data_IF_569279506513
#
_entry.id   IF_569279506513
#
_cell.length_a   1.000
_cell.length_b   1.000
_cell.length_c   1.000
_cell.angle_alpha   90.00
_cell.angle_beta   90.00
_cell.angle_gamma   90.00
#
_symmetry.space_group_name_H-M   'P 1'
#
loop_
_entity.id
_entity.type
_entity.pdbx_description
1 polymer ?
#
# COMPACT_ATOMS: atom_id res chain seq x y z
N UNK A 1 -1.67 4.45 16.54
CA UNK A 1 -2.06 2.67 17.25
C UNK A 1 -1.44 1.56 16.54
N UNK A 2 -1.21 0.49 17.04
CA UNK A 2 -0.95 -0.72 15.95
C UNK A 2 -1.70 -1.85 16.77
N UNK A 3 -2.42 -2.51 16.03
CA UNK A 3 -2.57 -4.19 16.44
C UNK A 3 -2.28 -5.11 15.93
N UNK A 4 -2.01 -5.88 15.91
CA UNK A 4 -1.02 -7.20 14.66
C UNK A 4 -1.83 -8.32 15.26
N UNK A 5 -2.78 -8.10 16.04
CA UNK A 5 -3.83 -9.46 16.34
C UNK A 5 -5.26 -8.81 16.36
N UNK A 6 -5.94 -7.93 15.04
CA UNK A 6 -7.09 -7.20 15.13
C UNK A 6 -8.26 -8.03 15.44
N UNK A 7 -8.50 -8.89 15.18
CA UNK A 7 -9.66 -9.84 15.65
C UNK A 7 -11.02 -8.99 15.22
N UNK A 8 -11.69 -8.95 15.57
CA UNK A 8 -12.78 -7.85 15.24
C UNK A 8 -12.41 -6.93 14.53
N UNK A 9 -11.05 -6.20 15.06
CA UNK A 9 -10.95 -4.72 14.85
C UNK A 9 -11.81 -4.02 16.36
N UNK A 10 -11.65 -4.32 17.20
CA UNK A 10 -12.40 -3.07 18.35
C UNK A 10 -11.15 -1.97 18.76
N UNK A 11 -10.28 -1.73 18.19
CA UNK A 11 -8.88 -1.36 18.35
C UNK A 11 -9.47 0.37 17.50
N UNK A 12 -9.66 -0.08 16.22
CA UNK A 12 -9.83 0.77 15.23
C UNK A 12 -11.31 1.64 15.16
N UNK A 13 -12.60 1.08 16.31
CA UNK A 13 -13.50 1.02 16.64
C UNK A 13 -13.25 2.56 17.82
N UNK A 14 -12.46 1.78 19.00
CA UNK A 14 -12.27 2.94 20.22
C UNK A 14 -11.67 3.97 19.39
N UNK A 15 -10.35 4.27 18.87
CA UNK A 15 -9.57 4.93 17.76
C UNK A 15 -10.58 6.25 17.55
N UNK A 16 -11.64 5.88 16.59
CA UNK A 16 -12.68 6.34 15.86
C UNK A 16 -13.52 7.31 16.58
N UNK A 17 -13.88 6.74 17.88
CA UNK A 17 -15.33 7.05 19.17
C UNK A 17 -14.01 8.15 19.84
N UNK A 18 -12.97 7.53 20.14
CA UNK A 18 -12.06 8.67 21.29
C UNK A 18 -11.70 9.82 20.34
N UNK A 19 -11.08 9.54 18.90
CA UNK A 19 -10.62 10.95 17.87
C UNK A 19 -12.73 11.93 17.87
N UNK A 20 -13.23 11.16 17.74
CA UNK A 20 -14.79 12.26 18.13
C UNK A 20 -14.78 12.68 19.25
N UNK A 21 -14.36 12.00 20.57
CA UNK A 21 -14.52 12.91 21.36
C UNK A 21 -14.20 13.40 22.04
N UNK A 22 -12.94 13.46 21.71
CA UNK A 22 -11.76 14.45 22.12
C UNK A 22 -11.06 15.58 21.18
N UNK A 23 -11.63 15.38 20.03
CA UNK A 23 -11.54 15.88 18.67
C UNK A 23 -9.93 15.79 18.24
N UNK A 24 -9.42 14.74 18.85
CA UNK A 24 -8.00 14.11 18.13
C UNK A 24 -7.73 13.50 16.68
N UNK A 25 -6.58 13.35 16.62
CA UNK A 25 -6.39 13.04 15.04
C UNK A 25 -5.52 11.39 15.29
N UNK A 26 -6.08 10.82 16.49
CA UNK A 26 -5.18 9.53 16.22
C UNK A 26 -5.31 8.09 14.65
N UNK A 27 -4.34 8.10 14.39
CA UNK A 27 -3.83 6.86 13.29
C UNK A 27 -4.09 5.60 13.85
N UNK A 28 -4.80 4.54 13.20
CA UNK A 28 -4.55 3.34 13.37
C UNK A 28 -4.00 2.52 12.49
N UNK A 29 -3.42 1.44 12.57
CA UNK A 29 -2.82 0.31 11.70
C UNK A 29 -3.35 -0.95 12.48
N UNK A 30 -4.32 -1.57 11.62
CA UNK A 30 -4.72 -3.13 11.75
C UNK A 30 -3.92 -4.41 11.25
N UNK A 31 -3.47 -5.06 11.51
CA UNK A 31 -3.30 -6.58 10.84
C UNK A 31 -3.76 -7.79 10.94
N UNK A 32 -4.36 -8.46 10.39
CA UNK A 32 -5.17 -9.58 10.55
C UNK A 32 -5.29 -10.84 9.58
N UNK A 33 -4.70 -11.81 10.22
CA UNK A 33 -4.21 -13.07 9.29
C UNK A 33 -5.82 -13.55 8.61
N UNK A 34 -5.47 -13.79 6.95
CA UNK A 34 -6.50 -14.26 6.36
C UNK A 34 -6.70 -15.94 6.81
N UNK A 35 -7.69 -15.99 7.74
CA UNK A 35 -7.53 -17.46 8.61
C UNK A 35 -9.30 -17.39 8.07
N UNK A 36 -9.16 -19.01 7.05
CA UNK A 36 -10.03 -19.30 6.80
C UNK A 36 -11.32 -19.57 7.54
N UNK A 37 -12.67 -19.33 7.50
CA UNK A 37 -13.66 -19.64 8.29
C UNK A 37 -13.97 -20.66 8.07
N UNK A 38 -13.97 -22.21 9.07
CA UNK A 38 -14.62 -23.54 8.79
C UNK A 38 -16.04 -23.21 9.26
N UNK A 39 -16.50 -24.08 7.87
CA UNK A 39 -18.25 -23.43 7.54
C UNK A 39 -18.47 -24.44 8.97
N UNK A 40 -18.47 -25.69 8.94
CA UNK A 40 -19.04 -26.36 10.21
C UNK A 40 -18.49 -25.93 11.36
N UNK A 41 -17.61 -25.40 11.97
CA UNK A 41 -17.40 -24.77 13.33
C UNK A 41 -18.09 -23.12 13.67
N UNK A 42 -18.51 -22.33 12.41
CA UNK A 42 -18.23 -21.21 12.29
C UNK A 42 -19.47 -20.82 11.31
N UNK A 43 -20.56 -21.31 11.01
CA UNK A 43 -21.90 -21.34 9.84
C UNK A 43 -22.33 -20.08 9.84
N UNK A 44 -22.73 -19.06 10.71
CA UNK A 44 -23.33 -18.19 11.05
C UNK A 44 -22.33 -16.73 10.24
N UNK A 45 -20.79 -17.20 11.09
CA UNK A 45 -20.31 -16.19 10.15
C UNK A 45 -19.67 -16.42 8.50
N UNK A 46 -19.68 -18.17 8.09
CA UNK A 46 -19.41 -18.20 6.60
C UNK A 46 -19.98 -17.74 6.26
N UNK A 47 -21.89 -18.05 6.65
CA UNK A 47 -22.87 -17.89 5.46
C UNK A 47 -23.30 -16.05 5.51
N UNK A 48 -22.30 -15.35 6.30
CA UNK A 48 -22.49 -13.88 6.01
C UNK A 48 -21.32 -13.59 5.57
N UNK A 49 -20.64 -14.29 4.93
CA UNK A 49 -19.09 -13.78 4.65
C UNK A 49 -19.83 -13.75 3.05
N UNK A 50 -20.27 -14.86 2.74
CA UNK A 50 -20.71 -15.73 1.53
C UNK A 50 -21.95 -15.00 0.64
N UNK A 51 -22.73 -14.52 1.54
CA UNK A 51 -24.04 -14.36 1.29
C UNK A 51 -24.34 -12.28 1.04
N UNK A 52 -23.84 -11.98 1.77
CA UNK A 52 -23.64 -11.01 2.91
C UNK A 52 -22.88 -9.97 2.06
N UNK A 53 -21.18 -10.77 2.43
CA UNK A 53 -20.37 -9.56 1.95
C UNK A 53 -19.44 -10.58 0.41
N UNK A 54 -20.32 -11.15 -0.04
CA UNK A 54 -20.04 -11.63 -1.49
C UNK A 54 -18.39 -12.35 -1.25
N UNK A 55 -18.02 -12.99 -0.66
CA UNK A 55 -16.64 -13.44 -0.21
C UNK A 55 -16.62 -14.94 -0.99
N UNK A 56 -15.98 -14.90 -1.77
CA UNK A 56 -15.53 -16.20 -2.62
C UNK A 56 -14.98 -17.24 -1.33
N UNK A 57 -13.88 -16.71 -0.75
CA UNK A 57 -13.23 -17.62 0.32
C UNK A 57 -13.53 -17.01 2.00
N UNK A 58 -14.51 -17.28 2.56
CA UNK A 58 -14.45 -16.42 3.70
C UNK A 58 -13.39 -16.39 4.50
N UNK A 59 -13.17 -15.39 5.13
CA UNK A 59 -11.74 -15.38 5.78
C UNK A 59 -12.05 -14.15 7.04
N UNK A 60 -11.10 -14.40 8.16
CA UNK A 60 -11.66 -13.39 9.68
C UNK A 60 -11.53 -12.25 9.06
N UNK A 61 -10.88 -11.71 8.10
CA UNK A 61 -10.44 -10.34 7.90
C UNK A 61 -11.77 -9.60 7.07
N UNK A 62 -12.32 -10.64 6.12
CA UNK A 62 -13.64 -9.94 5.74
C UNK A 62 -14.35 -9.23 6.67
N UNK A 63 -14.68 -10.68 8.08
CA UNK A 63 -15.77 -9.41 9.03
C UNK A 63 -15.23 -8.68 9.77
N UNK A 64 -13.49 -8.72 9.91
CA UNK A 64 -12.87 -7.22 10.85
C UNK A 64 -13.35 -6.34 9.59
N UNK A 65 -12.98 -6.12 8.65
CA UNK A 65 -13.25 -4.81 7.42
C UNK A 65 -14.59 -4.43 8.29
N UNK A 66 -15.16 -5.31 7.45
CA UNK A 66 -17.16 -4.91 7.97
C UNK A 66 -17.15 -4.78 8.97
N UNK A 67 -16.39 -4.88 10.58
CA UNK A 67 -17.19 -4.14 11.22
C UNK A 67 -16.91 -3.09 11.37
N UNK A 68 -15.55 -3.02 11.20
CA UNK A 68 -14.69 -1.08 10.94
C UNK A 68 -15.39 -0.55 9.69
N UNK A 69 -15.91 -0.91 8.81
CA UNK A 69 -17.02 0.02 8.27
C UNK A 69 -17.81 0.37 8.85
N UNK A 70 -18.93 -0.55 9.42
CA UNK A 70 -19.95 -0.48 10.30
C UNK A 70 -19.71 0.74 11.40
N UNK A 71 -19.19 0.30 12.17
CA UNK A 71 -18.34 1.27 13.13
C UNK A 71 -18.21 2.68 12.68
N UNK A 72 -17.53 3.09 11.79
CA UNK A 72 -17.04 4.09 10.95
C UNK A 72 -18.43 4.98 10.24
N UNK A 73 -19.08 4.31 9.97
CA UNK A 73 -20.55 4.69 9.57
C UNK A 73 -21.25 4.93 10.74
N UNK A 74 -21.56 4.73 11.51
CA UNK A 74 -22.56 4.52 12.87
C UNK A 74 -21.99 5.75 13.48
N UNK A 75 -20.50 6.21 13.85
CA UNK A 75 -19.88 7.58 14.25
C UNK A 75 -19.88 8.42 13.15
N UNK A 76 -19.99 8.53 12.11
CA UNK A 76 -20.33 9.26 10.76
C UNK A 76 -22.01 9.78 11.40
N UNK A 77 -22.80 9.01 11.23
CA UNK A 77 -24.33 9.38 11.58
C UNK A 77 -24.51 9.90 12.70
N UNK A 78 -23.85 9.64 14.34
CA UNK A 78 -23.92 10.60 14.86
C UNK A 78 -23.22 11.83 14.55
N UNK A 79 -22.48 11.78 13.99
CA UNK A 79 -21.53 13.21 14.27
C UNK A 79 -21.93 14.10 13.10
N UNK A 80 -23.53 14.26 12.91
CA UNK A 80 -24.41 15.10 11.79
C UNK A 80 -24.43 16.46 12.23
N UNK A 81 -23.93 17.22 12.95
CA UNK A 81 -24.06 18.42 13.98
C UNK A 81 -22.59 19.22 14.02
N UNK A 82 -21.77 18.18 13.50
CA UNK A 82 -20.09 18.59 14.37
C UNK A 82 -19.52 19.51 12.94
N UNK A 83 -19.08 20.64 13.24
CA UNK A 83 -18.02 21.43 12.42
C UNK A 83 -16.74 20.32 11.91
N UNK A 84 -16.44 19.91 12.55
CA UNK A 84 -15.13 18.62 13.09
C UNK A 84 -14.69 17.96 11.81
N UNK A 85 -13.59 18.10 11.09
CA UNK A 85 -13.78 16.91 9.88
C UNK A 85 -12.70 15.57 10.58
N UNK A 86 -13.78 14.77 10.52
CA UNK A 86 -13.61 13.42 11.18
C UNK A 86 -12.90 12.57 10.52
N UNK A 87 -11.55 12.40 10.56
CA UNK A 87 -10.82 11.37 9.39
C UNK A 87 -11.35 9.51 9.99
N UNK A 88 -12.84 8.83 8.86
CA UNK A 88 -13.23 7.69 9.66
C UNK A 88 -12.76 6.36 8.82
N UNK A 89 -12.00 7.37 7.55
CA UNK A 89 -11.64 5.90 6.47
C UNK A 89 -10.19 5.78 6.68
N UNK A 90 -9.83 4.53 5.62
CA UNK A 90 -8.93 3.03 5.73
C UNK A 90 -8.63 2.56 4.79
N UNK A 91 -7.30 2.18 4.27
CA UNK A 91 -7.37 1.90 3.24
C UNK A 91 -6.72 0.29 3.67
N UNK A 92 -6.92 -0.71 3.01
CA UNK A 92 -6.88 -2.17 2.75
C UNK A 92 -5.61 -2.72 2.11
N UNK A 93 -4.45 -3.46 2.41
CA UNK A 93 -3.57 -3.68 1.36
C UNK A 93 -3.58 -4.94 2.27
N UNK A 94 -2.95 -5.97 0.89
CA UNK A 94 -3.02 -7.62 1.26
C UNK A 94 -1.52 -7.37 1.13
N UNK A 95 -0.64 -8.88 1.61
CA UNK A 95 0.87 -9.32 1.42
C UNK A 95 0.71 -10.42 -0.13
N UNK A 96 1.72 -10.06 -0.96
CA UNK A 96 1.99 -10.76 -1.86
C UNK A 96 3.61 -10.92 -1.65
N UNK A 97 3.63 -12.19 -2.29
CA UNK A 97 5.06 -13.06 -2.22
C UNK A 97 6.15 -11.90 -2.75
N UNK A 98 6.80 -11.96 -2.74
CA UNK A 98 8.32 -10.63 -3.52
C UNK A 98 8.67 -11.40 -4.77
N UNK A 99 8.86 -10.75 -5.90
CA UNK A 99 10.18 -11.90 -6.44
C UNK A 99 11.57 -12.18 -6.28
N UNK A 100 11.43 -13.40 -6.90
CA UNK A 100 13.34 -14.28 -6.79
C UNK A 100 13.61 -14.52 -8.02
N UNK A 101 14.83 -13.97 -7.84
CA UNK A 101 15.69 -14.70 -9.11
C UNK A 101 16.34 -16.19 -8.71
N UNK A 102 15.87 -16.90 -9.66
CA UNK A 102 16.45 -18.24 -9.60
C UNK A 102 17.57 -18.82 -10.23
N UNK A 103 19.00 -19.29 -10.59
CA UNK A 103 19.60 -19.92 -10.97
C UNK A 103 18.95 -21.32 -12.30
N UNK A 104 18.87 -21.06 -13.22
CA UNK A 104 19.19 -22.57 -14.30
C UNK A 104 19.62 -23.28 -14.41
N UNK A 105 19.44 -24.24 -15.01
CA UNK A 105 20.53 -25.47 -15.15
C UNK A 105 21.87 -24.77 -16.74
N UNK A 106 21.52 -23.86 -16.85
CA UNK A 106 22.51 -23.26 -18.28
C UNK A 106 23.31 -21.98 -17.75
N UNK A 107 23.45 -21.57 -16.25
CA UNK A 107 23.84 -20.32 -15.56
C UNK A 107 22.82 -19.35 -15.93
N UNK A 108 21.86 -19.28 -16.67
CA UNK A 108 20.65 -18.20 -16.77
C UNK A 108 19.98 -18.05 -15.44
N UNK A 109 20.03 -16.57 -15.31
CA UNK A 109 19.11 -16.17 -14.39
C UNK A 109 17.67 -16.41 -15.10
N UNK A 110 16.30 -16.67 -14.08
CA UNK A 110 15.41 -16.43 -14.43
C UNK A 110 15.05 -15.66 -13.55
N UNK A 111 13.79 -14.60 -13.22
CA UNK A 111 12.88 -13.36 -12.14
C UNK A 111 11.62 -14.30 -12.20
N UNK A 112 10.95 -14.51 -11.36
CA UNK A 112 10.07 -15.49 -10.75
C UNK A 112 8.97 -14.21 -10.20
N UNK A 113 8.49 -13.62 -10.68
CA UNK A 113 6.94 -12.47 -10.63
C UNK A 113 5.83 -13.50 -9.73
N UNK A 114 5.22 -13.05 -8.56
CA UNK A 114 4.51 -13.59 -7.50
C UNK A 114 2.60 -13.07 -7.66
N UNK A 115 2.70 -12.24 -8.24
CA UNK A 115 1.87 -11.42 -8.22
C UNK A 115 2.20 -10.28 -8.89
N UNK A 116 0.99 -9.55 -10.39
CA UNK A 116 1.16 -8.90 -10.95
C UNK A 116 0.64 -7.59 -10.17
N UNK A 117 1.31 -6.66 -10.11
CA UNK A 117 1.20 -5.46 -8.93
C UNK A 117 1.08 -3.81 -9.93
N UNK A 118 0.15 -3.52 -9.36
CA UNK A 118 -0.15 -2.38 -10.06
C UNK A 118 0.97 -1.10 -10.25
N UNK A 119 0.97 -0.13 -11.10
CA UNK A 119 2.16 0.85 -11.05
C UNK A 119 2.18 1.66 -9.41
N UNK A 120 0.62 1.95 -9.40
CA UNK A 120 0.75 2.53 -7.86
C UNK A 120 1.25 1.49 -6.55
N UNK A 121 0.98 0.45 -6.23
CA UNK A 121 1.34 -0.40 -5.48
C UNK A 121 2.90 -0.61 -5.57
N UNK A 122 3.40 -0.73 -7.57
CA UNK A 122 5.08 -0.70 -7.06
C UNK A 122 5.52 0.25 -6.43
N UNK A 123 5.20 2.04 -6.95
CA UNK A 123 5.26 3.26 -6.30
C UNK A 123 5.19 3.13 -4.46
N UNK A 124 4.25 2.35 -4.25
CA UNK A 124 4.02 2.37 -2.60
C UNK A 124 4.51 1.87 -1.77
N UNK A 125 5.11 0.14 -2.60
CA UNK A 125 6.63 -0.53 -1.71
C UNK A 125 7.71 0.35 -2.14
N UNK A 126 7.96 1.09 -3.00
CA UNK A 126 9.74 1.95 -3.17
C UNK A 126 9.20 2.82 -2.22
N UNK A 127 8.22 3.78 -2.02
CA UNK A 127 8.15 4.64 -0.68
C UNK A 127 8.02 4.34 0.70
N UNK A 128 7.44 3.02 0.89
CA UNK A 128 7.88 2.34 2.01
C UNK A 128 8.86 1.70 2.69
N UNK A 129 9.81 1.47 1.42
CA UNK A 129 11.52 0.75 2.05
C UNK A 129 12.17 2.45 1.51
N UNK A 130 11.81 3.38 1.64
CA UNK A 130 12.31 4.91 1.86
C UNK A 130 11.84 5.02 3.16
N UNK A 131 11.29 4.35 3.24
CA UNK A 131 10.68 4.47 4.86
C UNK A 131 9.32 5.95 5.11
N UNK A 132 8.74 6.11 4.16
CA UNK A 132 7.39 6.63 3.82
C UNK A 132 6.71 5.93 4.62
N UNK A 133 5.28 7.08 5.64
CA UNK A 133 4.13 6.56 6.19
C UNK A 133 3.44 6.19 5.04
N UNK A 134 2.61 4.91 5.98
CA UNK A 134 1.34 5.01 4.44
C UNK A 134 0.32 5.89 4.44
N UNK A 135 0.03 6.59 5.90
CA UNK A 135 -0.73 8.02 5.45
C UNK A 135 -0.18 8.94 4.80
N UNK A 136 1.17 8.78 4.37
CA UNK A 136 1.74 10.16 3.68
C UNK A 136 0.58 9.91 1.84
N UNK A 137 0.70 11.16 1.20
CA UNK A 137 0.34 10.64 0.01
C UNK A 137 0.95 10.63 -1.24
N UNK A 138 0.74 9.79 -1.62
CA UNK A 138 1.98 9.31 -2.84
C UNK A 138 0.64 10.08 -4.12
N UNK A 139 1.60 11.06 -4.54
CA UNK A 139 0.95 11.67 -5.97
C UNK A 139 1.43 11.53 -6.91
N UNK A 140 0.64 10.99 -8.26
CA UNK A 140 1.18 10.73 -9.40
C UNK A 140 1.94 12.01 -10.54
N UNK A 141 2.92 12.00 -10.89
CA UNK A 141 3.35 12.97 -11.74
C UNK A 141 3.20 12.71 -12.73
N UNK A 142 3.82 11.45 -12.91
CA UNK A 142 3.18 10.60 -14.42
C UNK A 142 2.63 9.76 -14.90
N UNK A 143 1.42 9.62 -15.02
CA UNK A 143 0.32 8.59 -14.82
C UNK A 143 0.94 7.53 -14.91
N UNK A 144 0.96 5.82 -13.77
CA UNK A 144 1.65 5.07 -13.95
C UNK A 144 3.10 4.98 -14.25
N UNK A 145 3.61 5.62 -14.42
CA UNK A 145 5.36 5.77 -14.75
C UNK A 145 6.22 6.84 -13.55
N UNK A 146 6.05 7.69 -12.96
CA UNK A 146 6.36 8.56 -12.23
C UNK A 146 5.74 9.23 -10.52
N UNK A 147 5.70 8.12 -9.72
CA UNK A 147 5.54 9.17 -8.16
C UNK A 147 6.06 9.77 -7.76
N UNK A 148 5.81 10.46 -6.70
CA UNK A 148 6.29 11.84 -5.50
C UNK A 148 5.40 10.75 -3.91
N UNK A 149 6.35 11.10 -3.27
CA UNK A 149 6.39 10.92 -2.15
C UNK A 149 6.99 11.94 -1.33
N UNK A 150 6.88 13.82 -0.71
CA UNK A 150 7.37 14.46 -0.27
C UNK A 150 8.59 14.63 -1.29
N UNK A 151 10.05 14.33 -0.70
CA UNK A 151 11.52 14.95 -1.15
C UNK A 151 11.77 13.61 -2.00
N UNK A 152 10.72 12.73 -2.44
CA UNK A 152 11.36 11.70 -2.86
C UNK A 152 10.49 10.64 -4.12
N UNK A 153 11.19 10.52 -5.22
CA UNK A 153 10.75 10.68 -6.34
C UNK A 153 11.02 8.81 -6.86
N UNK A 154 9.78 8.49 -7.16
CA UNK A 154 9.54 6.62 -7.47
C UNK A 154 9.65 6.19 -8.91
N UNK A 155 9.99 5.69 -10.12
CA UNK A 155 9.95 5.86 -11.19
C UNK A 155 9.48 4.09 -11.12
N UNK A 156 8.53 3.83 -11.94
CA UNK A 156 7.96 2.61 -11.90
C UNK A 156 7.78 1.68 -13.46
N UNK A 157 8.04 3.20 -13.98
CA UNK A 157 8.33 2.60 -15.72
C UNK A 157 9.50 3.45 -16.00
N UNK A 158 10.43 3.41 -16.93
CA UNK A 158 11.28 4.44 -17.68
C UNK A 158 10.61 4.61 -19.08
N UNK A 159 10.50 6.30 -19.49
CA UNK A 159 11.06 6.15 -20.62
C UNK A 159 11.11 7.50 -21.34
N UNK A 160 11.15 8.48 -22.31
CA UNK A 160 11.98 9.56 -22.48
C UNK A 160 11.30 10.48 -21.79
N UNK A 161 9.96 10.40 -21.63
CA UNK A 161 8.94 11.62 -21.10
C UNK A 161 9.64 11.73 -19.45
N UNK A 162 9.72 10.63 -18.36
CA UNK A 162 10.37 10.18 -17.55
C UNK A 162 11.43 10.82 -17.26
N UNK A 163 12.60 10.37 -18.56
CA UNK A 163 13.54 10.71 -18.31
C UNK A 163 13.88 12.48 -18.79
N UNK A 164 12.94 12.70 -19.32
CA UNK A 164 13.03 14.42 -19.47
C UNK A 164 12.73 14.96 -18.23
N UNK A 165 11.49 14.69 -17.45
CA UNK A 165 11.38 14.96 -16.58
C UNK A 165 12.61 15.49 -15.47
N UNK A 166 12.70 14.04 -15.00
CA UNK A 166 14.00 13.59 -14.33
C UNK A 166 15.47 14.65 -14.01
N UNK A 167 16.05 14.84 -16.18
CA UNK A 167 16.63 15.95 -16.12
C UNK A 167 16.42 17.23 -15.73
N UNK A 168 15.11 17.76 -16.42
CA UNK A 168 14.59 19.21 -16.27
C UNK A 168 14.23 19.95 -15.06
N UNK A 169 13.90 19.15 -14.42
CA UNK A 169 12.59 19.05 -13.79
C UNK A 169 13.05 18.91 -11.81
N UNK A 170 13.99 18.17 -11.71
CA UNK A 170 14.50 17.70 -10.55
C UNK A 170 15.84 18.52 -10.04
N UNK A 171 15.64 18.95 -8.80
CA UNK A 171 16.70 19.12 -8.42
C UNK A 171 17.04 18.63 -7.50
N UNK A 172 16.79 18.42 -6.54
CA UNK A 172 17.31 17.79 -5.01
C UNK A 172 16.44 16.48 -4.39
N UNK A 173 15.66 16.39 -4.91
CA UNK A 173 14.70 15.14 -4.70
C UNK A 173 15.73 13.99 -4.93
N UNK A 174 15.58 12.91 -4.10
CA UNK A 174 16.06 11.63 -4.10
C UNK A 174 15.21 10.39 -5.33
N UNK A 175 16.24 9.60 -5.97
CA UNK A 175 15.45 9.24 -6.71
C UNK A 175 15.31 7.81 -6.64
N UNK A 176 14.29 7.06 -6.46
CA UNK A 176 14.12 5.51 -6.30
C UNK A 176 14.18 4.56 -7.47
N UNK A 177 14.86 3.49 -8.04
CA UNK A 177 14.53 3.00 -8.88
C UNK A 177 14.17 1.33 -8.83
N UNK A 178 12.94 0.63 -9.03
CA UNK A 178 12.79 -1.29 -8.34
C UNK A 178 13.77 -1.81 -9.43
N UNK A 179 15.21 -2.94 -8.58
CA UNK A 179 16.30 -3.20 -9.81
C UNK A 179 15.49 -4.65 -10.63
N UNK A 180 14.25 -4.67 -10.37
CA UNK A 180 13.35 -5.97 -11.14
C UNK A 180 12.40 -5.34 -11.94
N UNK A 181 12.03 -4.57 -11.82
CA UNK A 181 11.70 -3.21 -13.30
C UNK A 181 12.64 -3.45 -14.55
N UNK A 182 12.00 -3.83 -15.62
CA UNK A 182 12.87 -3.18 -16.88
C UNK A 182 13.21 -1.65 -17.30
N UNK A 183 14.77 -1.93 -17.34
CA UNK A 183 15.34 -0.63 -17.76
C UNK A 183 16.40 -0.91 -19.21
N UNK A 184 16.33 -0.09 -19.81
CA UNK A 184 17.55 0.20 -20.95
C UNK A 184 18.31 0.78 -19.98
N UNK A 185 19.55 0.26 -20.71
CA UNK A 185 21.19 0.44 -20.30
C UNK A 185 21.32 1.73 -20.26
N UNK A 186 21.09 2.31 -21.88
CA UNK A 186 21.31 3.38 -21.90
C UNK A 186 20.61 4.51 -21.26
N UNK A 187 19.38 4.58 -20.96
CA UNK A 187 18.54 5.47 -19.67
C UNK A 187 18.99 4.89 -18.12
N UNK A 188 19.45 4.20 -17.99
CA UNK A 188 20.03 4.08 -16.49
C UNK A 188 21.12 5.04 -16.49
N UNK A 189 21.92 4.68 -17.33
CA UNK A 189 23.39 5.55 -17.69
C UNK A 189 22.96 6.86 -17.70
N UNK A 190 22.06 7.03 -18.17
CA UNK A 190 21.95 8.79 -18.45
C UNK A 190 21.06 9.45 -17.01
N UNK A 191 20.15 8.40 -15.88
CA UNK A 191 19.87 8.59 -14.51
C UNK A 191 21.03 8.82 -13.73
N UNK A 192 22.00 7.40 -14.09
CA UNK A 192 23.37 7.64 -12.84
C UNK A 192 23.96 8.82 -13.37
N UNK A 193 24.39 9.11 -14.15
CA UNK A 193 25.24 10.50 -14.51
C UNK A 193 24.57 11.44 -14.57
N UNK A 194 23.69 11.94 -13.95
CA UNK A 194 22.55 12.79 -13.65
C UNK A 194 22.64 12.59 -12.21
N UNK A 195 21.83 11.86 -12.15
CA UNK A 195 21.58 11.96 -9.99
C UNK A 195 22.76 11.83 -9.43
N UNK A 196 23.18 10.51 -9.89
CA UNK A 196 25.01 10.90 -9.00
C UNK A 196 24.38 10.03 -7.69
N UNK A 197 24.90 10.65 -6.65
CA UNK A 197 24.40 10.30 -4.80
C UNK A 197 23.00 10.36 -4.48
N UNK A 198 21.88 10.86 -5.47
CA UNK A 198 20.59 10.93 -5.57
C UNK A 198 19.47 9.54 -5.93
N UNK A 199 20.14 8.75 -6.85
CA UNK A 199 20.38 7.71 -7.24
C UNK A 199 19.80 6.62 -6.26
N UNK A 200 18.65 5.79 -5.91
CA UNK A 200 18.48 4.79 -5.30
C UNK A 200 18.00 3.15 -6.10
N UNK A 201 18.85 2.15 -6.58
CA UNK A 201 18.31 1.31 -6.66
C UNK A 201 18.12 0.17 -5.83
N UNK A 202 17.00 -0.24 -5.33
CA UNK A 202 16.26 -1.12 -4.15
C UNK A 202 15.45 -2.81 -5.09
N UNK A 203 15.80 -3.71 -4.59
CA UNK A 203 15.13 -4.67 -4.43
C UNK A 203 14.37 -4.89 -3.83
N UNK A 204 13.02 -5.56 -4.27
CA UNK A 204 11.39 -5.04 -3.64
C UNK A 204 10.96 -6.45 -3.79
#
# INVERSE_FOLDING_TARGET
>A
MLDFFAGSGTTAQAVMELNKEDGGNRKFILVQLDEAIDEAKSKVAYDFCKNELKSQNPVISDITIERVKRAAAKIAKQDLLSAKELDLDFRLFTMVQKPELVSEENDNLRLITHADLSPQDKALNLALQDSKMLHKKLESIIKDKLYQCENSLYIVQMDKEVLDYIKNKTHDEIVYLNAFDDIDLQEYLNLESHLKTRLYVVFQ
#
